data_IF_948418710060
#
_entry.id   IF_948418710060
#
_cell.length_a   1.000
_cell.length_b   1.000
_cell.length_c   1.000
_cell.angle_alpha   90.00
_cell.angle_beta   90.00
_cell.angle_gamma   90.00
#
_symmetry.space_group_name_H-M   'P 1'
#
loop_
_entity.id
_entity.type
_entity.pdbx_description
1 polymer ?
#
# COMPACT_ATOMS: atom_id res chain seq x y z
N UNK A 1 46.81 5.88 55.16
CA UNK A 1 45.87 5.36 54.37
C UNK A 1 45.06 6.28 53.59
N UNK A 2 45.34 6.49 52.41
CA UNK A 2 44.23 7.11 51.50
C UNK A 2 43.26 6.13 50.82
N UNK A 3 42.09 6.17 51.34
CA UNK A 3 40.80 5.48 51.15
C UNK A 3 40.23 5.83 49.59
N UNK A 4 40.32 4.93 48.94
CA UNK A 4 39.98 4.98 47.62
C UNK A 4 38.58 4.45 47.22
N UNK A 5 37.64 5.44 47.48
CA UNK A 5 35.74 4.98 46.92
C UNK A 5 36.09 4.55 45.40
N UNK A 6 35.53 3.53 44.99
CA UNK A 6 35.21 3.33 43.96
C UNK A 6 33.66 3.31 43.34
N UNK A 7 33.47 4.54 42.62
CA UNK A 7 31.74 4.66 42.35
C UNK A 7 31.48 3.76 41.21
N UNK A 8 30.61 2.57 41.20
CA UNK A 8 30.54 1.78 40.09
C UNK A 8 28.52 2.42 39.28
N UNK A 9 29.50 2.93 38.24
CA UNK A 9 28.12 3.29 38.06
C UNK A 9 27.21 2.68 36.81
N UNK A 10 26.33 2.46 37.46
CA UNK A 10 25.70 1.04 37.45
C UNK A 10 24.95 1.77 35.57
N UNK A 11 25.20 1.26 34.36
CA UNK A 11 24.54 1.65 33.21
C UNK A 11 23.45 1.14 32.83
N UNK A 12 22.05 1.24 33.18
CA UNK A 12 20.83 0.40 33.44
C UNK A 12 20.30 0.66 31.44
N UNK A 13 20.96 0.15 30.91
CA UNK A 13 20.25 -0.28 29.38
C UNK A 13 18.54 -0.37 28.91
N UNK A 14 18.29 0.69 28.72
CA UNK A 14 16.65 0.80 28.55
C UNK A 14 16.72 0.06 27.61
N UNK A 15 17.01 -0.84 27.69
CA UNK A 15 15.92 -2.19 26.15
C UNK A 15 14.69 -1.43 25.77
N UNK A 16 14.53 -0.59 25.67
CA UNK A 16 13.33 -0.32 24.85
C UNK A 16 12.94 -1.33 23.82
N UNK A 17 12.03 -2.65 24.63
CA UNK A 17 11.09 -3.30 23.71
C UNK A 17 10.53 -2.23 22.05
N UNK A 18 11.29 -2.26 20.93
CA UNK A 18 11.04 -1.72 19.57
C UNK A 18 10.11 -2.76 19.46
N UNK A 19 8.71 -2.05 19.34
CA UNK A 19 7.39 -2.61 18.95
C UNK A 19 7.69 -2.42 17.35
N UNK A 20 8.09 -3.54 16.94
CA UNK A 20 7.58 -3.27 15.35
C UNK A 20 6.51 -2.67 15.00
N UNK A 21 6.42 -1.51 14.18
CA UNK A 21 5.19 -1.42 13.86
C UNK A 21 4.13 -1.98 12.88
N UNK A 22 2.77 -2.35 13.09
CA UNK A 22 1.72 -3.50 12.52
C UNK A 22 1.91 -3.21 11.04
N UNK A 23 2.34 -3.65 10.13
CA UNK A 23 2.88 -3.55 8.92
C UNK A 23 1.56 -3.50 8.29
N UNK A 24 0.40 -4.55 8.94
CA UNK A 24 -1.02 -3.99 7.74
C UNK A 24 -2.15 -3.22 8.35
N UNK A 25 -1.58 -2.23 8.95
CA UNK A 25 -2.47 -0.80 9.45
C UNK A 25 -2.80 -0.18 8.36
N UNK A 26 -1.67 0.42 7.51
CA UNK A 26 -1.73 0.96 6.39
C UNK A 26 -2.25 0.46 5.50
N UNK A 27 -2.03 -0.92 5.10
CA UNK A 27 -3.14 -2.06 4.16
C UNK A 27 -4.50 -1.93 4.19
N UNK A 28 -4.75 -2.03 5.30
CA UNK A 28 -5.95 -2.13 6.30
C UNK A 28 -6.82 -1.46 5.40
N UNK A 29 -6.37 0.03 5.96
CA UNK A 29 -7.25 1.75 5.23
C UNK A 29 -7.26 1.77 3.75
N UNK A 30 -6.51 1.04 3.46
CA UNK A 30 -6.66 1.33 1.80
C UNK A 30 -7.78 0.65 1.37
N UNK A 31 -7.86 -1.18 1.95
CA UNK A 31 -8.60 -1.78 1.58
C UNK A 31 -9.86 -1.70 2.19
N UNK A 32 -10.21 -0.62 3.40
CA UNK A 32 -11.50 -0.38 3.51
C UNK A 32 -12.08 0.59 2.51
N UNK A 33 -10.82 1.55 2.56
CA UNK A 33 -11.72 2.83 1.31
C UNK A 33 -12.28 1.67 0.41
N UNK A 34 -11.16 0.82 -0.26
CA UNK A 34 -11.61 -0.05 -1.72
C UNK A 34 -12.68 -0.63 -1.63
N UNK A 35 -12.95 -1.29 -0.62
CA UNK A 35 -14.30 -2.08 -0.31
C UNK A 35 -15.33 -0.73 0.18
N UNK A 36 -15.40 0.27 0.49
CA UNK A 36 -16.12 0.96 0.63
C UNK A 36 -16.70 1.69 -1.05
N UNK A 37 -15.41 2.12 -1.76
CA UNK A 37 -15.68 2.65 -3.24
C UNK A 37 -16.65 1.66 -4.02
N UNK A 38 -16.29 0.08 -3.93
CA UNK A 38 -16.89 -0.75 -4.73
C UNK A 38 -18.13 -1.68 -3.92
N UNK A 39 -18.80 -1.13 -2.80
CA UNK A 39 -19.53 -1.74 -2.02
C UNK A 39 -21.14 -0.76 -3.00
N UNK A 40 -22.24 -1.84 -3.08
CA UNK A 40 -23.42 -1.40 -3.85
C UNK A 40 -23.87 -1.07 -2.42
N UNK A 41 -23.75 0.53 -1.93
CA UNK A 41 -24.12 1.33 -1.02
C UNK A 41 -24.57 2.55 -0.98
N UNK A 42 -23.97 3.11 -2.40
CA UNK A 42 -23.74 4.61 -2.73
C UNK A 42 -22.64 5.20 -1.62
N UNK A 43 -21.95 4.94 -1.36
CA UNK A 43 -20.77 5.57 -0.33
C UNK A 43 -20.31 6.63 -1.28
N UNK A 44 -19.47 7.91 -0.73
CA UNK A 44 -18.77 8.23 -1.81
C UNK A 44 -18.01 7.91 -1.72
N UNK A 45 -17.15 8.03 -2.73
CA UNK A 45 -15.60 7.76 -3.36
C UNK A 45 -14.76 8.09 -2.57
N UNK A 46 -13.56 7.22 -2.18
CA UNK A 46 -12.62 8.30 -1.59
C UNK A 46 -11.25 7.26 -1.71
N UNK A 47 -10.55 8.31 -2.31
CA UNK A 47 -9.49 8.94 -3.29
C UNK A 47 -8.19 7.97 -2.03
N UNK A 48 -8.02 7.09 -2.38
CA UNK A 48 -6.92 6.58 -1.46
C UNK A 48 -5.68 7.46 -1.94
N UNK A 49 -5.39 7.98 -2.96
CA UNK A 49 -4.06 9.10 -2.70
C UNK A 49 -4.58 10.58 -2.60
N UNK A 50 -5.19 10.90 -1.25
CA UNK A 50 -5.90 12.11 -1.14
C UNK A 50 -4.78 12.69 -0.33
N UNK A 51 -4.59 13.74 -0.33
CA UNK A 51 -3.16 14.51 0.31
C UNK A 51 -3.40 13.54 1.98
N UNK A 52 -4.41 13.59 2.63
CA UNK A 52 -4.52 13.42 4.17
C UNK A 52 -3.98 11.97 4.48
N UNK A 53 -4.54 10.93 3.49
CA UNK A 53 -3.60 9.87 3.11
C UNK A 53 -2.31 9.68 3.18
N UNK A 54 -1.82 9.97 1.35
CA UNK A 54 -0.39 10.27 1.12
C UNK A 54 0.40 10.73 2.23
N UNK A 55 0.29 11.94 3.25
CA UNK A 55 1.28 12.22 4.33
C UNK A 55 1.18 10.74 5.51
N UNK A 56 0.24 9.48 5.48
CA UNK A 56 1.29 8.80 6.54
C UNK A 56 0.13 7.42 6.22
N UNK A 57 0.07 7.10 4.79
CA UNK A 57 0.05 5.58 4.51
C UNK A 57 1.00 5.18 3.69
N UNK A 58 1.58 6.36 2.84
CA UNK A 58 2.60 5.82 2.09
C UNK A 58 3.99 6.78 2.17
N UNK A 59 5.06 5.66 1.71
CA UNK A 59 6.54 5.88 1.82
C UNK A 59 7.31 7.41 1.35
N UNK A 60 7.89 8.11 1.89
CA UNK A 60 8.39 9.17 1.06
C UNK A 60 8.82 8.97 -0.20
N UNK A 61 9.17 7.98 -0.84
CA UNK A 61 9.55 7.61 -2.00
C UNK A 61 8.86 7.19 -2.68
N UNK A 62 7.63 6.84 -2.37
CA UNK A 62 6.26 6.32 -3.08
C UNK A 62 5.56 7.87 -3.18
N UNK A 63 5.37 8.59 -2.78
CA UNK A 63 4.67 9.92 -2.87
C UNK A 63 5.33 11.03 -3.84
N UNK A 64 7.03 10.67 -3.85
CA UNK A 64 7.88 11.32 -4.70
C UNK A 64 7.53 11.34 -6.25
N UNK A 65 7.16 9.77 -6.17
CA UNK A 65 6.71 9.00 -8.19
C UNK A 65 5.99 9.48 -8.31
N UNK A 66 4.55 9.60 -6.67
CA UNK A 66 3.55 10.15 -7.31
C UNK A 66 2.79 11.43 -7.85
N UNK A 67 3.82 12.23 -6.81
CA UNK A 67 3.37 13.80 -7.63
C UNK A 67 4.37 14.03 -8.97
N UNK A 68 5.54 13.66 -9.12
CA UNK A 68 6.23 13.52 -10.40
C UNK A 68 5.23 12.80 -12.15
N UNK A 69 4.67 11.84 -11.34
CA UNK A 69 3.50 11.24 -12.16
C UNK A 69 2.70 11.82 -12.66
N UNK A 70 1.80 12.53 -11.00
CA UNK A 70 0.63 13.48 -11.32
C UNK A 70 0.72 14.75 -12.43
N UNK A 71 1.83 14.54 -12.90
CA UNK A 71 2.57 15.66 -14.10
C UNK A 71 2.18 15.56 -15.25
N UNK A 72 1.77 14.33 -15.73
CA UNK A 72 1.56 13.76 -16.28
C UNK A 72 0.87 12.65 -17.03
N UNK A 73 -0.59 12.95 -16.24
CA UNK A 73 -1.72 11.89 -15.81
C UNK A 73 -1.96 11.29 -17.00
N UNK A 74 -2.17 9.98 -16.74
CA UNK A 74 -2.32 8.92 -18.28
C UNK A 74 -3.74 9.44 -19.00
N UNK A 75 -4.53 9.95 -18.34
CA UNK A 75 -5.97 10.24 -18.67
C UNK A 75 -6.07 11.52 -19.23
N UNK A 76 -6.85 11.37 -20.02
CA UNK A 76 -7.84 13.33 -20.39
C UNK A 76 -8.04 14.37 -19.16
N UNK A 77 -7.91 13.85 -18.03
CA UNK A 77 -8.64 13.94 -17.16
C UNK A 77 -8.63 15.47 -16.35
N UNK A 78 -8.67 16.94 -16.91
CA UNK A 78 -8.78 18.05 -16.34
C UNK A 78 -8.73 18.31 -14.92
N UNK A 79 -9.54 17.42 -14.16
CA UNK A 79 -9.46 17.25 -12.74
C UNK A 79 -7.71 16.89 -12.14
N UNK A 80 -6.93 16.57 -12.57
CA UNK A 80 -5.53 16.41 -12.06
C UNK A 80 -5.42 15.86 -10.92
N UNK A 81 -6.51 14.53 -10.37
CA UNK A 81 -6.65 14.21 -9.04
C UNK A 81 -5.67 12.63 -9.02
N UNK A 82 -5.40 12.26 -10.38
CA UNK A 82 -4.60 10.84 -9.87
C UNK A 82 -3.60 10.91 -11.19
N UNK A 83 -2.77 9.92 -11.10
CA UNK A 83 -2.03 9.97 -12.26
C UNK A 83 -2.71 8.76 -12.91
N UNK A 84 -3.13 7.72 -12.72
CA UNK A 84 -3.94 6.53 -12.86
C UNK A 84 -5.64 6.94 -13.19
N UNK A 85 -5.69 6.32 -14.40
CA UNK A 85 -7.13 6.41 -15.51
C UNK A 85 -7.80 4.86 -14.90
N UNK A 86 -7.42 4.58 -14.13
CA UNK A 86 -8.00 3.47 -13.41
C UNK A 86 -8.08 2.75 -11.84
N UNK A 87 -8.28 2.29 -10.82
CA UNK A 87 -8.27 1.79 -9.67
C UNK A 87 -7.44 0.60 -9.50
N UNK A 88 -6.17 1.02 -9.26
CA UNK A 88 -4.71 0.62 -8.69
C UNK A 88 -5.07 -0.76 -8.14
N UNK A 89 -5.53 -1.29 -7.19
CA UNK A 89 -6.50 -2.36 -6.54
C UNK A 89 -7.10 -3.19 -7.09
N UNK A 90 -7.98 -2.75 -7.37
CA UNK A 90 -8.91 -4.07 -8.11
C UNK A 90 -8.47 -4.15 -9.86
N UNK A 91 -7.28 -3.58 -10.18
CA UNK A 91 -6.56 -3.11 -11.75
C UNK A 91 -7.29 -3.09 -12.75
N UNK A 92 -8.22 -1.83 -12.77
CA UNK A 92 -9.38 -1.59 -13.45
C UNK A 92 -10.33 -0.55 -13.01
N UNK A 93 -10.87 -0.46 -14.11
CA UNK A 93 -11.72 0.69 -14.43
C UNK A 93 -13.36 0.64 -13.81
N UNK A 94 -13.46 -1.11 -13.52
CA UNK A 94 -14.92 -1.87 -13.08
C UNK A 94 -14.65 -3.10 -11.85
N UNK A 95 -15.33 -2.75 -11.31
CA UNK A 95 -15.39 -4.44 -10.14
C UNK A 95 -16.74 -4.02 -10.02
N UNK A 96 -17.02 -5.47 -9.12
CA UNK A 96 -18.16 -5.59 -8.31
C UNK A 96 -17.44 -5.54 -7.25
N UNK A 97 -18.46 -5.42 -6.03
CA UNK A 97 -18.40 -5.62 -4.47
C UNK A 97 -17.19 -6.66 -4.07
N UNK A 98 -16.58 -6.41 -3.74
CA UNK A 98 -15.21 -7.22 -3.23
C UNK A 98 -16.00 -8.45 -2.33
N UNK A 99 -15.97 -9.45 -2.98
CA UNK A 99 -16.06 -10.74 -2.22
C UNK A 99 -14.31 -11.48 -1.51
N UNK A 100 -14.55 -12.58 -0.74
CA UNK A 100 -13.53 -13.14 -0.11
C UNK A 100 -12.41 -12.87 0.40
N UNK A 101 -12.38 -11.54 0.79
CA UNK A 101 -11.13 -10.58 1.17
C UNK A 101 -10.25 -11.60 2.07
N UNK A 102 -9.30 -11.85 1.98
CA UNK A 102 -7.92 -12.36 3.20
C UNK A 102 -7.38 -11.10 3.07
N UNK A 103 -6.34 -11.51 4.22
CA UNK A 103 -5.05 -10.43 4.52
C UNK A 103 -3.66 -11.20 4.87
N UNK A 104 -2.55 -11.30 4.97
CA UNK A 104 -1.35 -11.86 5.71
C UNK A 104 -0.59 -11.19 5.31
N UNK A 105 0.31 -10.90 6.60
CA UNK A 105 1.80 -10.62 6.25
C UNK A 105 2.73 -11.23 6.63
N UNK A 106 4.14 -11.39 5.56
CA UNK A 106 4.96 -12.47 5.85
C UNK A 106 5.57 -12.12 6.85
N UNK A 107 6.84 -12.72 7.14
CA UNK A 107 8.36 -12.26 8.23
C UNK A 107 9.07 -11.42 7.36
N UNK A 108 8.90 -9.74 7.77
CA UNK A 108 10.10 -8.81 7.13
C UNK A 108 11.75 -9.34 6.85
N UNK A 109 12.00 -9.36 5.39
CA UNK A 109 13.59 -9.51 4.79
C UNK A 109 13.78 -7.96 4.67
N UNK A 110 15.02 -7.86 4.56
CA UNK A 110 15.81 -6.45 4.36
C UNK A 110 14.84 -5.23 4.99
N UNK A 111 14.03 -5.54 5.97
CA UNK A 111 13.56 -4.05 6.38
C UNK A 111 11.81 -3.81 5.70
N UNK A 112 11.71 -4.72 4.77
CA UNK A 112 10.22 -4.81 4.01
C UNK A 112 9.26 -5.58 4.76
N UNK A 113 8.45 -5.36 4.82
CA UNK A 113 7.07 -7.04 5.04
C UNK A 113 6.26 -6.82 3.83
N UNK A 114 5.87 -7.92 3.24
CA UNK A 114 5.13 -7.78 2.39
C UNK A 114 4.09 -8.40 2.82
N UNK A 115 2.68 -7.61 2.33
CA UNK A 115 1.43 -7.75 3.06
C UNK A 115 0.51 -8.51 1.53
N UNK A 116 0.04 -9.56 1.84
CA UNK A 116 -0.70 -9.93 0.75
C UNK A 116 -2.08 -9.66 1.16
N UNK A 117 -2.87 -9.39 0.15
CA UNK A 117 -4.13 -9.18 0.11
C UNK A 117 -4.84 -9.72 -1.67
N UNK A 118 -6.01 -10.78 -0.50
CA UNK A 118 -6.74 -11.51 -2.09
C UNK A 118 -7.95 -11.59 -2.06
N UNK A 119 -8.85 -11.40 -3.25
CA UNK A 119 -9.89 -11.07 -3.05
C UNK A 119 -10.46 -11.27 -4.26
N UNK A 120 -12.31 -11.69 -4.78
CA UNK A 120 -12.62 -11.51 -6.12
C UNK A 120 -13.31 -10.14 -6.31
N UNK A 121 -12.94 -9.37 -7.51
CA UNK A 121 -13.34 -8.33 -8.09
C UNK A 121 -14.47 -8.30 -9.09
N UNK A 122 -14.44 -9.93 -9.56
CA UNK A 122 -16.01 -9.99 -10.74
C UNK A 122 -17.13 -10.34 -10.19
N UNK A 123 -17.16 -10.47 -8.79
CA UNK A 123 -18.29 -12.05 -8.29
C UNK A 123 -19.82 -11.86 -8.72
N UNK A 124 -20.43 -10.42 -9.38
CA UNK A 124 -21.01 -10.09 -9.81
C UNK A 124 -21.80 -10.30 -11.45
N UNK A 125 -20.25 -10.62 -12.43
CA UNK A 125 -20.39 -11.01 -13.56
C UNK A 125 -20.76 -12.69 -13.57
N UNK A 126 -21.45 -13.31 -14.88
CA UNK A 126 -21.72 -14.66 -14.92
C UNK A 126 -21.11 -15.11 -16.02
N UNK A 127 -19.54 -14.62 -15.82
CA UNK A 127 -18.56 -15.18 -16.48
C UNK A 127 -17.10 -15.91 -15.90
N UNK A 128 -16.92 -16.89 -16.47
CA UNK A 128 -15.56 -17.82 -15.97
C UNK A 128 -14.61 -17.11 -14.71
N UNK A 129 -14.49 -15.69 -15.11
CA UNK A 129 -13.09 -14.97 -14.46
C UNK A 129 -13.70 -14.45 -13.33
N UNK A 130 -15.19 -14.99 -13.33
CA UNK A 130 -16.05 -14.29 -11.90
C UNK A 130 -15.46 -14.81 -10.01
N UNK A 131 -14.33 -15.90 -10.89
CA UNK A 131 -13.87 -16.69 -9.44
C UNK A 131 -13.29 -16.70 -9.29
N UNK A 132 -12.01 -15.94 -9.77
CA UNK A 132 -10.65 -15.32 -10.21
C UNK A 132 -10.29 -14.53 -9.05
N UNK A 133 -9.23 -15.11 -8.06
CA UNK A 133 -9.01 -14.21 -7.29
C UNK A 133 -7.53 -12.98 -8.06
N UNK A 134 -8.32 -11.93 -7.54
CA UNK A 134 -7.14 -10.81 -7.50
C UNK A 134 -6.35 -10.53 -6.15
N UNK A 135 -4.85 -10.33 -6.65
CA UNK A 135 -4.05 -10.56 -5.43
C UNK A 135 -3.10 -9.48 -5.82
N UNK A 136 -3.02 -8.85 -4.79
CA UNK A 136 -2.57 -7.39 -4.68
C UNK A 136 -1.51 -7.77 -3.68
N UNK A 137 -0.03 -7.10 -4.13
CA UNK A 137 0.98 -7.23 -2.34
C UNK A 137 1.16 -5.65 -2.45
N UNK A 138 1.19 -5.62 -0.59
CA UNK A 138 2.01 -4.34 -0.33
C UNK A 138 3.13 -4.92 -0.23
N UNK A 139 4.61 -4.15 -0.53
CA UNK A 139 5.76 -3.64 0.02
C UNK A 139 5.27 -2.52 1.39
N UNK A 140 5.38 -2.88 2.69
CA UNK A 140 5.20 -2.06 3.60
C UNK A 140 6.42 -1.73 4.63
N UNK A 141 7.21 -0.40 4.70
CA UNK A 141 8.86 -0.58 5.64
C UNK A 141 7.99 0.20 6.61
N UNK A 142 9.04 0.85 7.65
CA UNK A 142 8.60 1.30 8.78
C UNK A 142 9.74 2.66 8.32
N UNK A 143 9.02 4.07 8.64
CA UNK A 143 9.69 4.86 8.48
C UNK A 143 9.63 5.93 9.53
N UNK A 144 10.19 6.55 10.13
CA UNK A 144 9.98 7.58 11.36
C UNK A 144 9.38 6.95 12.61
N UNK A 145 9.42 5.51 12.85
CA UNK A 145 8.67 4.75 13.11
C UNK A 145 6.79 4.14 12.95
N UNK A 146 6.82 4.94 12.06
CA UNK A 146 5.19 4.39 11.73
C UNK A 146 5.54 3.26 10.05
N UNK A 147 4.82 2.26 9.82
CA UNK A 147 4.65 1.21 8.86
C UNK A 147 3.96 2.19 7.81
N UNK A 148 4.20 2.43 6.99
CA UNK A 148 3.73 2.86 5.59
C UNK A 148 4.42 2.36 4.20
N UNK A 149 3.61 2.13 3.46
CA UNK A 149 3.08 1.71 2.06
C UNK A 149 4.25 2.29 1.14
N UNK A 150 5.54 1.39 0.87
CA UNK A 150 6.33 1.68 -0.21
C UNK A 150 6.27 1.34 -1.72
N UNK A 151 5.14 0.05 -1.43
CA UNK A 151 4.95 -0.48 -2.95
C UNK A 151 3.38 -0.77 -3.02
N UNK A 152 3.10 -0.83 -4.21
CA UNK A 152 1.51 -1.46 -4.66
C UNK A 152 1.87 -2.14 -5.57
N UNK A 153 2.24 -4.08 -5.51
CA UNK A 153 2.66 -4.63 -6.53
C UNK A 153 1.07 -5.55 -7.04
N UNK A 154 0.30 -5.32 -8.21
CA UNK A 154 -0.88 -6.49 -8.72
C UNK A 154 0.21 -7.03 -9.75
N UNK A 155 -0.97 -8.26 -9.86
CA UNK A 155 -0.69 -9.70 -10.42
C UNK A 155 -0.47 -9.78 -11.19
N UNK A 156 -0.03 -9.63 -12.67
CA UNK A 156 -1.01 -10.27 -14.30
C UNK A 156 -1.30 -11.35 -14.15
N UNK A 157 -2.37 -11.74 -14.22
CA UNK A 157 -3.18 -12.96 -14.28
C UNK A 157 -2.92 -13.96 -15.29
N UNK A 158 -2.53 -13.39 -16.45
CA UNK A 158 -2.11 -14.26 -18.30
C UNK A 158 -0.82 -14.83 -17.61
N UNK A 159 0.46 -13.42 -17.31
CA UNK A 159 1.86 -14.06 -17.24
C UNK A 159 2.29 -14.17 -15.64
N UNK A 160 1.61 -13.99 -15.01
CA UNK A 160 1.75 -14.18 -13.26
C UNK A 160 3.13 -13.36 -13.03
N UNK A 161 3.22 -11.91 -13.88
CA UNK A 161 4.16 -10.83 -13.80
C UNK A 161 4.10 -10.04 -12.67
N UNK A 162 4.97 -9.80 -11.83
CA UNK A 162 4.42 -8.57 -11.09
C UNK A 162 4.47 -7.13 -11.47
N UNK A 163 3.79 -6.14 -11.54
CA UNK A 163 3.36 -4.63 -12.28
C UNK A 163 4.04 -3.78 -10.67
N UNK A 164 4.65 -3.65 -10.71
CA UNK A 164 4.99 -2.55 -9.44
C UNK A 164 4.56 -1.28 -9.94
N UNK A 165 3.75 -0.79 -8.72
CA UNK A 165 3.12 0.52 -9.11
C UNK A 165 4.38 1.94 -9.23
N UNK A 166 5.04 1.90 -8.55
CA UNK A 166 6.25 2.71 -8.57
C UNK A 166 6.81 2.49 -9.94
N UNK A 167 7.39 2.01 -10.02
CA UNK A 167 7.70 1.25 -11.78
C UNK A 167 6.50 1.74 -12.56
N UNK A 168 5.48 1.68 -12.80
CA UNK A 168 4.51 2.27 -13.82
C UNK A 168 4.19 4.06 -13.62
N UNK A 169 4.55 4.59 -12.23
CA UNK A 169 4.82 5.86 -11.86
C UNK A 169 5.99 6.82 -12.33
N UNK A 170 7.13 5.71 -12.68
CA UNK A 170 8.37 6.37 -13.05
C UNK A 170 8.01 6.18 -14.78
N UNK A 171 6.88 5.36 -15.17
CA UNK A 171 7.10 5.79 -16.54
C UNK A 171 6.17 6.38 -17.28
N UNK A 172 5.14 6.90 -16.28
CA UNK A 172 4.06 7.81 -16.49
C UNK A 172 4.80 9.18 -16.61
N UNK A 173 5.48 8.86 -15.66
CA UNK A 173 6.76 10.76 -15.22
C UNK A 173 7.13 10.87 -16.58
N UNK A 174 7.63 9.86 -17.35
CA UNK A 174 8.30 10.23 -18.32
C UNK A 174 7.49 10.28 -19.91
N UNK A 175 6.19 10.36 -19.42
CA UNK A 175 4.97 10.60 -20.44
C UNK A 175 4.99 9.03 -21.70
N UNK A 176 5.25 7.77 -20.60
CA UNK A 176 5.39 6.70 -21.74
C UNK A 176 4.15 5.77 -20.84
#
# INVERSE_FOLDING_TARGET
MKTIAVVIASLIAFSGAAHAADATAPVKEIMDATRSNWADNNSDWTDIFDASRLDHLYSKDFIAKYQAAAQFPAGDDDDGISPFDYDVIVNGQDACPLEDLTMAAAPPVNGTTEVTVRFKKSACADTPDAKDYTTVRFEVVEEAGQAVIDDIVTENIETQGRDSLKATMALIAKGQ
#
